data_IF_362182381125
#
_entry.id   IF_362182381125
#
_cell.length_a   1.000
_cell.length_b   1.000
_cell.length_c   1.000
_cell.angle_alpha   90.00
_cell.angle_beta   90.00
_cell.angle_gamma   90.00
#
_symmetry.space_group_name_H-M   'P 1'
#
loop_
_entity.id
_entity.type
_entity.pdbx_description
1 polymer ?
#
# COMPACT_ATOMS: atom_id res chain seq x y z
N UNK A 1 -5.23 -17.53 -7.72
CA UNK A 1 -4.78 -17.64 -6.01
C UNK A 1 -5.40 -19.35 -5.67
N UNK A 2 -4.92 -20.05 -5.53
CA UNK A 2 -5.72 -21.20 -4.47
C UNK A 2 -5.71 -21.13 -2.93
N UNK A 3 -7.27 -21.40 -2.86
CA UNK A 3 -7.51 -21.08 -1.34
C UNK A 3 -7.89 -22.30 -0.64
N UNK A 4 -6.92 -22.95 -0.06
CA UNK A 4 -6.86 -24.19 1.36
C UNK A 4 -8.13 -23.51 2.82
N UNK A 5 -8.99 -24.44 2.16
CA UNK A 5 -9.93 -24.52 3.44
C UNK A 5 -9.34 -25.97 4.56
N UNK A 6 -8.35 -25.26 5.93
CA UNK A 6 -7.57 -26.00 6.34
C UNK A 6 -8.62 -26.31 8.18
N UNK A 7 -10.10 -27.14 8.52
CA UNK A 7 -10.35 -26.86 9.36
C UNK A 7 -9.71 -27.20 10.82
N UNK A 8 -8.88 -28.13 10.62
CA UNK A 8 -8.11 -28.97 11.45
C UNK A 8 -6.54 -27.74 12.11
N UNK A 9 -6.41 -26.41 11.11
CA UNK A 9 -5.68 -25.39 11.18
C UNK A 9 -5.93 -25.06 12.86
N UNK A 10 -5.19 -25.02 13.65
CA UNK A 10 -4.69 -24.23 14.90
C UNK A 10 -3.58 -23.20 14.55
N UNK A 11 -3.95 -21.93 14.49
CA UNK A 11 -3.90 -20.65 14.37
C UNK A 11 -2.84 -20.36 15.20
N UNK A 12 -2.68 -20.89 16.46
CA UNK A 12 -2.03 -20.26 17.48
C UNK A 12 -0.74 -21.40 17.16
N UNK A 13 -0.48 -22.27 16.59
CA UNK A 13 0.74 -22.74 16.16
C UNK A 13 1.58 -21.80 15.24
N UNK A 14 0.78 -20.86 13.90
CA UNK A 14 1.36 -19.87 13.18
C UNK A 14 2.12 -18.78 14.02
N UNK A 15 3.55 -19.34 13.61
CA UNK A 15 4.53 -17.96 14.19
C UNK A 15 4.46 -16.80 13.38
N UNK A 16 4.02 -16.35 12.56
CA UNK A 16 3.23 -15.13 11.73
C UNK A 16 2.05 -15.13 11.15
N UNK A 17 1.43 -14.01 11.23
CA UNK A 17 0.65 -13.53 10.07
C UNK A 17 1.29 -12.57 9.06
N UNK A 18 1.16 -12.60 8.10
CA UNK A 18 1.51 -11.23 7.49
C UNK A 18 0.32 -10.48 6.79
N UNK A 19 -0.99 -11.26 6.24
CA UNK A 19 -2.25 -10.78 6.51
C UNK A 19 -3.49 -11.09 7.32
N UNK A 20 -4.43 -10.78 7.15
CA UNK A 20 -5.64 -11.56 8.20
C UNK A 20 -6.73 -10.99 7.25
N UNK A 21 -7.77 -11.86 6.29
CA UNK A 21 -9.10 -11.21 6.16
C UNK A 21 -10.32 -11.52 6.54
N UNK A 22 -10.91 -10.66 6.92
CA UNK A 22 -11.93 -10.86 7.55
C UNK A 22 -13.11 -10.54 6.79
N UNK A 23 -13.81 -11.89 6.37
CA UNK A 23 -15.26 -12.04 5.52
C UNK A 23 -16.40 -11.26 6.49
N UNK A 24 -16.28 -10.53 5.93
CA UNK A 24 -17.72 -9.46 6.96
C UNK A 24 -18.09 -8.14 5.79
N UNK A 25 -19.88 -7.72 6.27
CA UNK A 25 -20.23 -6.41 5.49
C UNK A 25 -19.74 -5.47 6.57
N UNK A 26 -19.91 -4.25 6.15
CA UNK A 26 -19.22 -2.92 7.35
C UNK A 26 -20.05 -2.81 8.33
N UNK A 27 -21.50 -3.48 8.35
CA UNK A 27 -22.71 -3.41 9.27
C UNK A 27 -21.55 -4.21 10.39
N UNK A 28 -21.56 -5.47 10.18
CA UNK A 28 -21.01 -6.52 10.76
C UNK A 28 -19.60 -6.29 11.67
N UNK A 29 -18.91 -5.52 10.58
CA UNK A 29 -17.16 -5.16 11.30
C UNK A 29 -17.23 -4.09 12.17
N UNK A 30 -18.48 -3.43 12.24
CA UNK A 30 -18.65 -2.60 13.83
C UNK A 30 -18.74 -3.46 15.23
N UNK A 31 -19.66 -4.46 14.95
CA UNK A 31 -20.01 -5.51 15.62
C UNK A 31 -18.95 -6.60 16.50
N UNK A 32 -17.27 -5.80 15.47
CA UNK A 32 -16.48 -7.05 15.93
C UNK A 32 -15.15 -6.23 16.48
N UNK A 33 -15.61 -6.39 17.87
CA UNK A 33 -14.89 -5.44 19.15
C UNK A 33 -13.46 -4.82 18.96
N UNK A 34 -12.99 -6.68 18.32
CA UNK A 34 -11.41 -6.94 18.27
C UNK A 34 -10.60 -6.09 17.21
N UNK A 35 -11.43 -5.50 16.27
CA UNK A 35 -10.97 -4.92 15.06
C UNK A 35 -10.89 -3.61 15.65
N UNK A 36 -11.01 -3.19 15.83
CA UNK A 36 -10.94 -1.30 16.75
C UNK A 36 -9.66 -1.64 17.27
N UNK A 37 -9.05 -2.75 17.74
CA UNK A 37 -7.23 -2.30 18.17
C UNK A 37 -6.79 -2.72 17.29
N UNK A 38 -7.27 -2.84 16.39
CA UNK A 38 -5.52 -3.52 15.31
C UNK A 38 -6.18 -2.21 13.69
N UNK A 39 -4.94 -2.34 13.42
CA UNK A 39 -4.91 -1.49 11.56
C UNK A 39 -5.47 -2.47 10.71
N UNK A 40 -6.49 -1.92 10.46
CA UNK A 40 -7.74 -2.52 9.41
C UNK A 40 -7.46 -1.38 8.13
N UNK A 41 -7.66 -2.00 6.90
CA UNK A 41 -8.47 -1.56 5.68
C UNK A 41 -9.34 -2.28 4.97
N UNK A 42 -10.55 -1.20 4.45
CA UNK A 42 -11.60 -2.35 3.85
C UNK A 42 -11.07 -1.75 1.77
N UNK A 43 -11.40 -2.69 1.14
CA UNK A 43 -10.96 -2.45 -0.41
C UNK A 43 -12.04 -2.97 -0.88
N UNK A 44 -13.10 -3.72 -0.33
CA UNK A 44 -13.58 -4.49 -0.34
C UNK A 44 -15.61 -4.23 0.18
N UNK A 45 -16.35 -4.09 -0.40
CA UNK A 45 -18.08 -4.61 0.31
C UNK A 45 -18.01 -5.80 1.29
N UNK A 46 -17.26 -6.46 1.12
CA UNK A 46 -17.14 -8.36 1.53
C UNK A 46 -16.32 -8.57 2.34
N UNK A 47 -15.20 -7.24 3.02
CA UNK A 47 -14.03 -7.95 3.55
C UNK A 47 -13.26 -6.96 4.04
N UNK A 48 -13.07 -6.79 5.27
CA UNK A 48 -11.80 -6.12 5.73
C UNK A 48 -10.45 -6.88 5.86
N UNK A 49 -9.40 -6.19 6.38
CA UNK A 49 -8.06 -6.61 5.90
C UNK A 49 -7.52 -6.38 7.49
N UNK A 50 -6.54 -6.84 7.99
CA UNK A 50 -6.04 -6.73 9.33
C UNK A 50 -4.57 -6.65 8.64
N UNK A 51 -3.81 -5.47 8.88
CA UNK A 51 -2.58 -5.71 8.05
C UNK A 51 -1.97 -4.45 8.28
N UNK A 52 -0.56 -4.10 8.22
CA UNK A 52 0.02 -3.09 8.83
C UNK A 52 0.04 -1.97 7.75
N UNK A 53 -0.90 -0.87 7.73
CA UNK A 53 -1.24 0.10 6.73
C UNK A 53 -0.73 1.66 6.05
N UNK A 54 0.64 1.91 7.07
CA UNK A 54 1.49 2.69 7.24
C UNK A 54 2.26 2.28 5.70
N UNK A 55 2.62 2.10 4.93
CA UNK A 55 3.74 2.10 3.83
C UNK A 55 4.86 2.99 3.95
N UNK A 56 4.52 4.25 4.61
CA UNK A 56 5.27 5.17 4.39
C UNK A 56 6.55 4.95 5.54
N UNK A 57 5.74 4.66 6.62
CA UNK A 57 6.48 3.71 8.07
C UNK A 57 7.40 2.74 7.48
N UNK A 58 6.66 1.97 6.60
CA UNK A 58 7.47 0.76 5.88
C UNK A 58 8.88 1.09 5.00
N UNK A 59 8.66 2.04 4.66
CA UNK A 59 10.04 2.90 3.48
C UNK A 59 10.87 2.97 5.05
N UNK A 60 10.13 3.96 5.28
CA UNK A 60 11.17 4.56 6.67
C UNK A 60 12.26 3.46 7.18
N UNK A 61 11.71 2.28 7.88
CA UNK A 61 12.32 1.27 8.37
C UNK A 61 12.80 0.40 7.25
N UNK A 62 12.39 0.41 5.62
CA UNK A 62 13.76 -0.54 5.00
C UNK A 62 15.17 0.40 4.58
N UNK A 63 14.66 1.51 4.49
CA UNK A 63 15.61 2.36 4.07
C UNK A 63 17.08 2.76 5.18
N UNK A 64 16.19 2.69 6.59
CA UNK A 64 17.08 2.39 7.71
C UNK A 64 17.86 1.34 7.90
N UNK A 65 17.45 -0.14 7.71
CA UNK A 65 17.89 -1.23 7.24
C UNK A 65 18.85 -1.36 6.03
N UNK A 66 18.80 -0.93 5.15
CA UNK A 66 19.79 -0.61 3.85
C UNK A 66 20.83 0.07 4.22
N UNK A 67 20.98 0.98 5.43
CA UNK A 67 21.88 1.90 5.26
C UNK A 67 21.60 3.29 4.32
N UNK A 68 20.62 3.40 3.31
CA UNK A 68 20.55 4.29 1.72
C UNK A 68 19.72 5.61 2.93
N UNK A 69 20.12 6.39 1.96
CA UNK A 69 19.56 8.19 2.04
C UNK A 69 17.86 7.76 1.77
N UNK A 70 16.64 8.56 2.77
CA UNK A 70 15.63 8.99 2.37
C UNK A 70 15.51 9.75 1.28
N UNK A 71 16.35 10.52 1.10
CA UNK A 71 16.40 11.53 -0.42
C UNK A 71 16.44 10.44 -1.74
N UNK A 72 16.98 9.52 -1.56
CA UNK A 72 16.66 8.35 -2.89
C UNK A 72 15.84 7.41 -3.19
N UNK A 73 14.64 7.61 -2.16
CA UNK A 73 13.64 7.00 -2.47
C UNK A 73 12.46 8.04 -3.90
N UNK A 74 12.00 6.83 -3.79
CA UNK A 74 10.58 7.48 -5.25
C UNK A 74 9.39 6.44 -4.96
N UNK A 75 8.80 7.03 -4.43
CA UNK A 75 7.18 6.47 -4.78
C UNK A 75 6.45 6.46 -5.86
N UNK A 76 5.39 5.40 -6.19
CA UNK A 76 4.86 5.40 -7.08
C UNK A 76 3.11 4.92 -6.26
N UNK A 77 2.00 5.85 -6.38
CA UNK A 77 0.75 5.61 -6.60
C UNK A 77 -0.48 6.08 -6.85
N UNK A 78 -1.35 5.05 -6.60
CA UNK A 78 -2.46 5.48 -7.87
C UNK A 78 -3.98 5.18 -6.86
N UNK A 79 -3.82 4.86 -5.49
CA UNK A 79 -4.96 4.61 -4.45
C UNK A 79 -5.11 5.24 -3.27
N UNK A 80 -6.42 5.30 -2.20
CA UNK A 80 -5.76 5.76 -1.24
C UNK A 80 -5.12 5.21 -0.28
N UNK A 81 -4.65 4.27 -0.04
CA UNK A 81 -3.60 3.48 0.53
C UNK A 81 -2.52 4.15 0.57
N UNK A 82 -2.16 4.56 -0.77
CA UNK A 82 -0.66 5.15 -1.00
C UNK A 82 -0.34 6.69 -0.80
N UNK A 83 -1.78 7.33 -0.18
CA UNK A 83 -2.12 8.24 0.67
C UNK A 83 -0.19 8.57 1.37
N UNK A 84 -0.41 7.80 2.52
CA UNK A 84 0.32 7.67 3.36
C UNK A 84 2.36 7.56 2.84
N UNK A 85 2.32 7.55 1.57
CA UNK A 85 3.79 7.75 1.17
C UNK A 85 4.11 8.76 0.44
N UNK A 86 3.18 9.86 0.18
CA UNK A 86 3.49 10.95 -0.16
C UNK A 86 3.56 12.13 0.49
N UNK A 87 4.83 11.89 0.84
CA UNK A 87 5.18 12.60 2.11
C UNK A 87 6.32 13.54 1.50
N UNK A 88 7.05 15.22 2.06
CA UNK A 88 8.19 15.36 1.58
C UNK A 88 9.54 15.52 1.79
N UNK A 89 9.77 14.27 2.17
CA UNK A 89 10.87 14.02 2.61
C UNK A 89 11.74 13.00 1.23
N UNK A 90 11.03 12.42 0.28
CA UNK A 90 11.20 11.92 -0.90
C UNK A 90 10.41 12.32 -1.79
N UNK A 91 10.56 11.84 -3.22
CA UNK A 91 9.99 12.25 -4.64
C UNK A 91 8.92 10.78 -4.87
N UNK A 92 7.87 11.94 -5.04
CA UNK A 92 6.22 11.21 -5.19
C UNK A 92 6.14 11.19 -6.83
N UNK A 93 5.29 10.38 -7.55
CA UNK A 93 4.74 9.99 -8.15
C UNK A 93 3.54 9.44 -8.35
N UNK A 94 2.36 10.27 -8.74
CA UNK A 94 1.04 9.77 -8.99
C UNK A 94 0.67 8.84 -10.23
N UNK A 95 -0.17 7.98 -10.61
CA UNK A 95 -0.43 7.57 -11.86
C UNK A 95 -1.66 8.49 -12.67
N UNK A 96 -0.97 8.42 -13.89
CA UNK A 96 -2.45 8.77 -14.77
C UNK A 96 -3.75 8.74 -14.12
N UNK A 97 -3.84 7.88 -14.13
CA UNK A 97 -5.18 6.70 -13.30
C UNK A 97 -5.07 6.86 -11.96
N UNK A 98 -4.35 7.56 -11.03
CA UNK A 98 -4.77 8.20 -9.69
C UNK A 98 -5.49 8.98 -8.55
N UNK A 99 -5.91 8.81 -7.79
CA UNK A 99 -6.87 9.56 -7.54
C UNK A 99 -6.52 11.00 -7.35
N UNK A 100 -7.45 12.38 -7.31
CA UNK A 100 -6.80 13.54 -7.29
C UNK A 100 -5.89 13.84 -6.19
N UNK A 101 -6.23 13.47 -4.78
CA UNK A 101 -5.53 13.73 -3.74
C UNK A 101 -4.12 13.52 -3.80
N UNK A 102 -3.70 12.22 -4.24
CA UNK A 102 -2.60 12.24 -5.23
C UNK A 102 -2.06 13.20 -6.02
N UNK A 103 -2.58 13.16 -6.74
CA UNK A 103 -2.06 14.10 -8.12
C UNK A 103 -2.21 15.37 -7.96
N UNK A 104 -2.55 16.00 -6.37
CA UNK A 104 -2.21 16.94 -6.18
C UNK A 104 -1.34 17.04 -5.05
N UNK A 105 -0.70 16.25 -4.51
CA UNK A 105 0.62 15.92 -3.34
C UNK A 105 1.99 15.58 -4.45
N UNK A 106 1.55 15.27 -5.56
CA UNK A 106 2.50 14.15 -6.26
C UNK A 106 3.67 15.66 -6.68
N UNK A 107 4.64 15.09 -6.53
CA UNK A 107 5.98 16.12 -7.43
C UNK A 107 5.72 15.61 -8.94
N UNK A 108 5.36 14.49 -9.20
CA UNK A 108 5.00 13.97 -10.53
C UNK A 108 4.20 13.75 -10.92
N UNK A 109 3.58 13.54 -11.68
CA UNK A 109 1.62 13.14 -12.50
C UNK A 109 2.51 12.79 -14.15
N UNK A 110 2.58 11.14 -13.72
CA UNK A 110 2.78 10.11 -14.77
C UNK A 110 1.54 10.13 -15.79
N UNK A 111 1.98 9.06 -16.87
CA UNK A 111 0.81 8.46 -17.39
C UNK A 111 0.42 7.40 -17.11
N UNK A 112 -0.86 6.70 -17.46
CA UNK A 112 -1.63 6.06 -16.94
C UNK A 112 -0.99 4.59 -16.80
N UNK A 113 -2.03 3.91 -15.73
CA UNK A 113 -0.58 2.25 -15.58
C UNK A 113 -0.77 1.61 -17.20
N UNK A 114 -1.65 1.91 -17.86
CA UNK A 114 -2.03 1.31 -19.32
C UNK A 114 -1.21 2.07 -20.74
N UNK A 115 -0.47 3.25 -20.24
CA UNK A 115 0.02 3.65 -20.41
C UNK A 115 1.04 3.97 -20.39
N UNK A 116 2.37 2.38 -20.05
CA UNK A 116 3.35 2.74 -19.70
C UNK A 116 3.82 3.61 -18.20
N UNK A 117 2.82 4.17 -17.65
CA UNK A 117 3.03 5.21 -16.77
C UNK A 117 4.43 5.06 -15.59
N UNK A 118 4.80 3.96 -15.17
CA UNK A 118 5.65 4.03 -14.45
C UNK A 118 7.71 3.87 -15.24
N UNK A 119 7.52 3.10 -16.68
CA UNK A 119 8.29 3.58 -17.61
C UNK A 119 8.83 4.77 -17.56
N UNK A 120 7.49 5.99 -18.29
CA UNK A 120 7.15 7.25 -18.79
C UNK A 120 7.88 7.83 -17.12
N UNK A 121 8.06 7.79 -16.15
CA UNK A 121 8.10 8.61 -15.33
C UNK A 121 9.47 8.49 -14.85
N UNK A 122 10.24 6.65 -15.10
CA UNK A 122 11.27 6.85 -14.82
C UNK A 122 12.56 7.51 -15.72
N UNK A 123 12.01 7.32 -17.13
CA UNK A 123 12.57 7.72 -18.52
C UNK A 123 12.49 9.41 -18.16
N UNK A 124 11.44 10.21 -17.34
CA UNK A 124 11.16 11.74 -17.02
C UNK A 124 12.50 12.16 -15.92
N UNK A 125 12.28 11.25 -14.83
CA UNK A 125 13.20 11.41 -13.96
C UNK A 125 14.89 10.64 -14.05
N UNK A 126 15.14 10.54 -15.25
CA UNK A 126 16.79 10.04 -15.45
C UNK A 126 17.11 8.34 -15.23
N UNK A 127 16.68 7.78 -14.41
CA UNK A 127 16.43 6.29 -14.34
C UNK A 127 17.10 5.28 -15.30
N UNK A 128 16.05 5.80 -16.65
CA UNK A 128 16.14 5.02 -17.77
C UNK A 128 15.99 5.83 -19.00
N UNK A 129 17.33 5.25 -20.08
CA UNK A 129 17.24 5.63 -21.18
C UNK A 129 16.07 5.35 -22.16
N UNK A 130 15.25 6.47 -22.99
CA UNK A 130 14.05 5.97 -23.67
C UNK A 130 14.33 4.80 -24.75
#
# INVERSE_FOLDING_TARGET
METVVDPELDYRSIECFYKVYVICSPEEERCIASLSKVPTARFSPYAVFVEPVDKGEGIKRCMAHLGASIEDVVVFGDGSNDVCMFLPEWTSVAMGNAIDELKQRADYVTTDVDDDGIWNACVHLGFIEA
#
